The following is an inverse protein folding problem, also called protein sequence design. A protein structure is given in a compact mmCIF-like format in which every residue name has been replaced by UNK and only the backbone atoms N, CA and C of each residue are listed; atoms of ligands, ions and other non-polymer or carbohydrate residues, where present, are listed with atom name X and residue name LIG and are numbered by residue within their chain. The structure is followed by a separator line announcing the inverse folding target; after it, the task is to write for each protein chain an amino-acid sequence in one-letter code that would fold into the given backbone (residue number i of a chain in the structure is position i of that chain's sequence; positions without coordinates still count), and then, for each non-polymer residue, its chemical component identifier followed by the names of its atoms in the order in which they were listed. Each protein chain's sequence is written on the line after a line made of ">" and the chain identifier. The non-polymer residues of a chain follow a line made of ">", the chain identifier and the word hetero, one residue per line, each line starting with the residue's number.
data_IF_609076035837
#
_entry.id   IF_609076035837
#
_cell.length_a   1.000
_cell.length_b   1.000
_cell.length_c   1.000
_cell.angle_alpha   90.00
_cell.angle_beta   90.00
_cell.angle_gamma   90.00
#
_symmetry.space_group_name_H-M   'P 1'
#
loop_
_entity.id
_entity.type
_entity.pdbx_description
1 polymer ?
#
# COMPACT_ATOMS: atom_id res chain seq x y z
N UNK A 1 0.00 54.36 46.11
CA UNK A 1 -0.93 53.05 45.92
C UNK A 1 0.13 52.77 44.65
N UNK A 2 0.93 52.11 44.27
CA UNK A 2 1.86 52.11 43.54
C UNK A 2 1.12 50.23 42.84
N UNK A 3 0.76 50.35 41.59
CA UNK A 3 0.02 48.89 41.10
C UNK A 3 1.13 48.59 40.49
N UNK A 4 1.44 47.26 40.34
CA UNK A 4 2.53 46.55 39.68
C UNK A 4 1.73 45.99 39.06
N UNK A 5 1.65 45.79 37.37
CA UNK A 5 1.04 45.00 36.57
C UNK A 5 1.48 44.00 35.89
N UNK A 6 1.79 43.11 36.53
CA UNK A 6 2.54 41.76 35.94
C UNK A 6 2.22 41.24 34.34
N UNK A 7 2.76 41.25 33.32
CA UNK A 7 2.58 40.94 31.73
C UNK A 7 2.61 40.02 32.38
N UNK A 8 1.39 38.57 32.32
CA UNK A 8 1.66 37.06 32.05
C UNK A 8 1.63 36.50 30.32
N UNK A 9 3.20 36.57 30.16
CA UNK A 9 3.57 36.51 28.50
C UNK A 9 3.30 34.47 28.47
N UNK A 10 1.95 34.52 28.03
CA UNK A 10 1.74 32.98 27.44
C UNK A 10 2.61 32.85 26.65
N UNK A 11 3.71 32.02 26.79
CA UNK A 11 4.66 31.20 25.46
C UNK A 11 4.02 30.01 25.07
N UNK A 12 3.31 29.95 23.39
CA UNK A 12 2.87 29.25 23.03
C UNK A 12 3.81 28.54 22.26
N UNK A 13 4.35 27.27 22.85
CA UNK A 13 5.03 26.74 22.49
C UNK A 13 5.13 26.26 21.00
N UNK A 14 4.82 26.61 19.86
CA UNK A 14 5.31 26.06 18.90
C UNK A 14 5.86 25.19 18.60
N UNK A 15 5.71 23.86 18.79
CA UNK A 15 6.35 22.49 18.18
C UNK A 15 6.67 23.06 17.04
N UNK A 16 8.00 22.79 16.72
CA UNK A 16 8.45 23.24 15.01
C UNK A 16 8.09 21.81 14.62
N UNK A 17 7.08 21.79 13.84
CA UNK A 17 6.63 20.67 12.56
C UNK A 17 8.02 20.69 11.56
N UNK A 18 8.34 19.41 11.73
CA UNK A 18 9.65 19.15 11.13
C UNK A 18 9.20 19.48 9.68
N UNK A 19 10.10 19.96 9.03
CA UNK A 19 10.38 20.17 7.63
C UNK A 19 10.19 19.19 6.73
N UNK A 20 9.27 18.22 6.23
CA UNK A 20 8.69 17.50 5.61
C UNK A 20 7.85 16.47 6.22
N UNK A 21 6.97 16.34 7.10
CA UNK A 21 5.92 15.89 8.16
C UNK A 21 4.56 16.06 7.09
N UNK A 22 3.62 15.36 7.18
CA UNK A 22 2.31 15.03 6.86
C UNK A 22 1.39 14.73 8.23
N UNK A 23 0.65 15.26 7.52
CA UNK A 23 -0.88 14.35 8.80
C UNK A 23 -1.19 13.00 8.36
N UNK A 24 -0.79 12.29 9.74
CA UNK A 24 -1.20 10.54 9.48
C UNK A 24 -2.91 10.48 9.45
N UNK A 25 -3.49 9.55 10.38
CA UNK A 25 -4.92 9.59 10.61
C UNK A 25 -5.76 10.52 11.06
N UNK A 26 -6.19 11.19 10.38
CA UNK A 26 -7.18 12.37 10.72
C UNK A 26 -8.47 11.91 12.24
N UNK A 27 -9.11 13.43 12.29
CA UNK A 27 -9.82 12.87 13.18
C UNK A 27 -11.03 11.78 12.70
N UNK A 28 -11.23 11.95 11.74
CA UNK A 28 -12.46 11.50 10.74
C UNK A 28 -12.23 9.50 10.65
N UNK A 29 -10.85 9.52 10.31
CA UNK A 29 -9.99 8.34 9.72
C UNK A 29 -10.40 7.27 11.18
N UNK A 30 -9.62 8.39 12.42
CA UNK A 30 -9.49 7.48 13.83
C UNK A 30 -10.91 7.49 14.26
N UNK A 31 -12.06 7.71 14.08
CA UNK A 31 -13.33 7.72 14.80
C UNK A 31 -13.90 6.38 13.99
N UNK A 32 -13.65 5.48 12.91
CA UNK A 32 -14.06 5.34 12.40
C UNK A 32 -13.57 3.25 12.76
N UNK A 33 -13.04 3.52 13.65
CA UNK A 33 -12.31 2.38 14.10
C UNK A 33 -12.87 1.68 15.43
N UNK A 34 -13.90 0.50 14.63
CA UNK A 34 -15.03 -0.32 15.34
C UNK A 34 -15.47 -1.63 14.95
N UNK A 35 -15.69 -2.48 15.83
CA UNK A 35 -15.51 -4.24 15.79
C UNK A 35 -17.03 -4.23 16.48
N UNK A 36 -17.68 -4.99 15.66
CA UNK A 36 -19.25 -5.42 16.23
C UNK A 36 -19.43 -5.92 17.45
N UNK A 37 -18.32 -6.68 17.20
CA UNK A 37 -18.37 -7.44 18.80
C UNK A 37 -18.86 -8.93 18.72
N UNK A 38 -19.81 -8.91 17.20
CA UNK A 38 -20.73 -10.42 17.24
C UNK A 38 -19.87 -11.98 16.90
N UNK A 39 -19.05 -11.35 16.20
CA UNK A 39 -17.94 -12.62 16.35
C UNK A 39 -15.98 -12.99 17.19
N UNK A 40 -16.68 -12.08 18.29
CA UNK A 40 -15.63 -11.76 19.20
C UNK A 40 -14.56 -11.24 19.04
N UNK A 41 -14.81 -10.36 17.83
CA UNK A 41 -13.77 -9.40 17.38
C UNK A 41 -13.73 -7.97 18.34
N UNK A 42 -12.48 -7.58 18.56
CA UNK A 42 -12.55 -6.19 19.32
C UNK A 42 -11.41 -5.36 18.32
N UNK A 43 -11.42 -3.74 18.73
CA UNK A 43 -10.71 -3.45 18.27
C UNK A 43 -11.14 -1.70 19.18
N UNK A 44 -10.21 -1.26 19.83
CA UNK A 44 -10.31 0.12 20.37
C UNK A 44 -8.94 1.32 19.69
N UNK A 45 -9.33 2.39 20.06
CA UNK A 45 -8.37 3.60 19.52
C UNK A 45 -8.59 4.50 21.00
N UNK A 46 -7.01 4.97 21.43
CA UNK A 46 -6.97 5.80 22.28
C UNK A 46 -5.87 7.29 21.89
N UNK A 47 -6.92 8.24 22.02
CA UNK A 47 -6.05 9.16 21.35
C UNK A 47 -5.04 10.14 22.40
N UNK A 48 -3.56 10.57 22.28
CA UNK A 48 -2.88 11.14 23.14
C UNK A 48 -2.69 12.74 22.22
N UNK A 49 -1.60 13.14 22.96
CA UNK A 49 -1.43 14.57 22.14
C UNK A 49 -0.94 14.69 21.12
N UNK A 50 -0.04 13.48 20.65
CA UNK A 50 0.72 12.71 19.62
C UNK A 50 0.67 11.97 18.79
N UNK A 51 -0.46 11.10 19.47
CA UNK A 51 -0.44 9.21 18.81
C UNK A 51 -2.00 9.18 18.82
N UNK A 52 -2.16 7.91 18.27
CA UNK A 52 -2.89 7.33 18.46
C UNK A 52 -2.20 5.73 18.57
N UNK A 53 -2.93 5.04 20.00
CA UNK A 53 -3.06 3.98 20.52
C UNK A 53 -3.97 3.04 19.92
N UNK A 54 -3.74 1.83 18.74
CA UNK A 54 -4.53 0.92 18.51
C UNK A 54 -4.61 0.09 19.47
N UNK A 55 -5.56 -0.69 19.61
CA UNK A 55 -5.54 -1.91 20.70
C UNK A 55 -6.52 -3.15 19.60
N UNK A 56 -6.13 -4.36 19.50
CA UNK A 56 -7.17 -5.43 18.86
C UNK A 56 -6.74 -6.85 18.98
N UNK A 57 -7.52 -7.26 18.87
CA UNK A 57 -7.51 -9.16 19.35
C UNK A 57 -7.67 -9.46 18.24
N UNK A 58 -6.99 -8.97 16.83
CA UNK A 58 -7.18 -9.58 15.42
C UNK A 58 -8.38 -10.31 15.01
N UNK A 59 -9.81 -10.74 15.72
CA UNK A 59 -10.77 -10.73 14.93
C UNK A 59 -11.57 -9.95 14.19
N UNK A 60 -12.20 -10.74 13.00
CA UNK A 60 -13.01 -10.12 12.35
C UNK A 60 -14.38 -9.99 13.15
N UNK A 61 -15.28 -9.17 12.33
CA UNK A 61 -16.83 -8.48 12.73
C UNK A 61 -17.52 -9.53 11.72
N UNK A 62 -17.29 -10.33 10.93
CA UNK A 62 -17.81 -11.08 10.32
C UNK A 62 -16.82 -12.85 10.72
N UNK A 63 -18.25 -13.61 10.14
CA UNK A 63 -18.16 -15.00 9.53
C UNK A 63 -17.07 -15.52 9.20
N UNK A 64 -16.12 -16.42 10.17
CA UNK A 64 -14.70 -16.69 9.21
C UNK A 64 -14.85 -18.07 8.95
N UNK A 65 -14.22 -18.64 8.01
CA UNK A 65 -14.45 -20.16 7.33
C UNK A 65 -12.83 -20.59 7.59
N UNK A 66 -12.88 -21.81 8.06
CA UNK A 66 -12.06 -22.62 8.28
C UNK A 66 -11.35 -23.03 6.94
N UNK A 67 -10.39 -22.42 6.20
CA UNK A 67 -10.11 -22.54 4.67
C UNK A 67 -8.80 -23.65 4.64
N UNK A 68 -7.78 -23.68 5.51
CA UNK A 68 -6.68 -23.93 5.79
C UNK A 68 -6.82 -24.88 7.32
N UNK A 69 -5.93 -26.00 7.72
CA UNK A 69 -5.64 -26.54 8.83
C UNK A 69 -5.55 -25.82 9.77
N UNK A 70 -5.66 -24.25 10.19
CA UNK A 70 -5.33 -23.50 11.05
C UNK A 70 -7.36 -23.06 11.61
N UNK A 71 -6.92 -22.18 12.58
CA UNK A 71 -7.98 -21.55 13.45
C UNK A 71 -7.77 -20.33 13.76
N UNK A 72 -8.37 -19.28 13.55
CA UNK A 72 -8.60 -18.03 14.37
C UNK A 72 -8.83 -17.85 15.61
N UNK A 73 -7.55 -17.41 16.00
CA UNK A 73 -8.04 -17.08 17.70
C UNK A 73 -8.02 -15.44 18.38
N UNK A 74 -8.25 -15.15 19.30
CA UNK A 74 -8.25 -14.01 19.69
C UNK A 74 -6.54 -13.58 20.24
N UNK A 75 -6.27 -11.94 20.02
CA UNK A 75 -5.02 -12.17 19.45
C UNK A 75 -4.42 -10.71 20.76
N UNK A 76 -3.17 -9.85 20.86
CA UNK A 76 -2.83 -9.22 21.70
C UNK A 76 -2.28 -8.07 20.47
N UNK A 77 -2.90 -7.57 20.09
CA UNK A 77 -2.11 -6.26 19.19
C UNK A 77 -2.26 -4.83 19.62
N UNK A 78 -1.24 -4.38 19.80
CA UNK A 78 -1.45 -3.04 20.39
C UNK A 78 -0.13 -2.32 19.44
N UNK A 79 -0.75 -0.86 18.82
CA UNK A 79 0.19 -0.32 17.54
C UNK A 79 -0.12 1.43 18.42
N UNK A 80 1.32 1.58 17.79
CA UNK A 80 0.75 3.01 17.95
C UNK A 80 1.28 4.05 17.04
N UNK A 81 0.69 5.36 16.24
CA UNK A 81 1.03 5.93 15.17
C UNK A 81 0.88 7.38 15.94
N UNK A 82 1.76 7.89 15.29
CA UNK A 82 2.34 9.44 15.27
C UNK A 82 1.27 10.17 14.60
N UNK A 83 0.36 11.11 15.13
CA UNK A 83 -0.69 11.96 13.81
C UNK A 83 -0.15 12.87 13.31
N UNK A 84 1.47 12.96 13.06
CA UNK A 84 2.57 13.83 12.39
C UNK A 84 3.32 12.86 11.83
N UNK A 85 3.69 12.10 10.56
CA UNK A 85 4.51 11.49 9.79
C UNK A 85 5.22 11.58 9.22
N UNK A 86 6.90 11.53 9.34
CA UNK A 86 7.88 11.95 8.36
C UNK A 86 7.62 10.89 7.08
N UNK A 87 8.11 11.67 6.08
CA UNK A 87 8.36 10.56 5.32
C UNK A 87 9.87 9.96 5.01
N UNK A 88 10.14 8.84 4.38
CA UNK A 88 11.59 8.10 4.57
C UNK A 88 11.64 8.28 2.96
N UNK A 89 13.32 8.71 3.11
CA UNK A 89 14.11 9.06 2.02
C UNK A 89 14.07 7.90 1.43
N UNK A 90 14.29 6.47 1.82
CA UNK A 90 14.30 5.16 1.23
C UNK A 90 13.19 4.96 1.59
N UNK A 91 12.45 3.61 0.08
CA UNK A 91 11.39 3.31 1.28
C UNK A 91 11.61 2.28 2.13
N UNK A 92 10.96 1.98 3.41
CA UNK A 92 10.74 0.88 4.41
C UNK A 92 10.52 -0.86 3.84
N UNK A 93 11.00 -1.59 3.65
CA UNK A 93 10.81 -2.99 3.58
C UNK A 93 9.45 -3.45 4.20
N UNK A 94 8.35 -4.20 3.28
CA UNK A 94 7.65 -4.65 5.22
C UNK A 94 7.69 -6.06 5.09
N UNK A 95 7.52 -6.77 6.42
CA UNK A 95 7.49 -7.70 6.69
C UNK A 95 6.78 -8.65 6.01
N UNK A 96 7.10 -10.17 6.33
CA UNK A 96 6.12 -11.65 6.51
C UNK A 96 5.51 -11.57 7.28
N UNK A 97 4.46 -10.52 8.06
CA UNK A 97 3.71 -10.47 9.05
C UNK A 97 2.51 -9.86 8.95
N UNK A 98 2.20 -9.11 10.12
CA UNK A 98 1.35 -7.90 9.88
C UNK A 98 2.24 -6.38 9.21
N UNK A 99 1.83 -6.13 8.17
CA UNK A 99 1.95 -4.65 7.51
C UNK A 99 0.73 -3.45 7.75
N UNK A 100 0.02 -3.66 8.30
CA UNK A 100 -1.06 -2.85 8.95
C UNK A 100 -2.41 -3.02 9.30
N UNK A 101 -3.10 -2.45 9.85
CA UNK A 101 -4.51 -3.45 10.51
C UNK A 101 -5.82 -2.43 10.03
N UNK A 102 -7.00 -2.98 9.62
CA UNK A 102 -7.96 -2.89 9.78
C UNK A 102 -8.74 -1.79 10.57
N UNK A 103 -10.07 -0.47 10.10
CA UNK A 103 -10.60 -0.41 11.03
C UNK A 103 -11.53 -1.54 12.05
N UNK A 104 -11.53 -2.44 11.52
CA UNK A 104 -12.20 -3.62 12.43
C UNK A 104 -11.43 -4.27 13.32
N UNK A 105 -9.84 -3.91 12.84
CA UNK A 105 -9.24 -4.51 13.96
C UNK A 105 -8.04 -5.89 13.20
N UNK A 106 -8.75 -6.15 12.31
CA UNK A 106 -7.91 -7.48 11.22
C UNK A 106 -6.44 -7.27 10.80
N UNK A 107 -5.84 -8.02 11.04
CA UNK A 107 -4.38 -7.88 10.41
C UNK A 107 -4.67 -7.81 9.02
N UNK A 108 -3.35 -7.10 8.00
CA UNK A 108 -3.17 -7.19 6.64
C UNK A 108 -1.78 -7.17 6.94
N UNK A 109 -1.69 -8.24 5.50
CA UNK A 109 -0.64 -8.87 5.65
C UNK A 109 0.08 -8.91 3.94
N UNK A 110 1.29 -8.65 4.00
CA UNK A 110 1.79 -7.97 2.61
C UNK A 110 1.21 -9.35 1.48
N UNK A 111 1.80 -9.05 -0.03
CA UNK A 111 0.99 -9.71 -1.11
C UNK A 111 1.25 -11.32 -1.43
N UNK A 112 2.36 -11.25 0.06
CA UNK A 112 3.10 -12.86 -0.59
C UNK A 112 2.92 -13.98 0.77
N UNK A 113 2.94 -15.28 0.19
CA UNK A 113 3.29 -16.45 1.01
C UNK A 113 4.15 -16.61 1.55
N UNK A 114 4.57 -17.18 2.54
CA UNK A 114 5.41 -17.57 3.49
C UNK A 114 7.02 -18.46 2.75
N UNK A 115 6.63 -18.85 1.59
CA UNK A 115 7.54 -18.86 0.89
C UNK A 115 7.78 -18.13 -0.98
N UNK A 116 7.29 -16.70 -0.17
CA UNK A 116 7.92 -15.67 -1.32
C UNK A 116 7.27 -15.77 -2.55
N UNK A 117 6.03 -15.97 -2.70
CA UNK A 117 4.87 -16.17 -3.69
C UNK A 117 3.56 -15.47 -3.72
N UNK A 118 3.24 -15.39 -4.86
CA UNK A 118 1.99 -14.83 -5.35
C UNK A 118 1.10 -15.30 -4.33
N UNK A 119 0.63 -14.60 -2.37
CA UNK A 119 -0.57 -15.19 -2.05
C UNK A 119 -1.91 -15.39 -2.85
N UNK A 120 -2.44 -14.76 -3.80
CA UNK A 120 -3.68 -14.36 -3.99
C UNK A 120 -4.02 -15.17 -5.42
N UNK A 121 -2.64 -15.23 -6.56
CA UNK A 121 -3.31 -15.45 -7.76
C UNK A 121 -1.62 -16.74 -7.85
N UNK A 122 -1.82 -17.55 -9.44
CA UNK A 122 -1.44 -18.11 -9.35
C UNK A 122 -1.02 -19.74 -8.88
N UNK A 123 -0.08 -21.18 -9.30
CA UNK A 123 0.00 -22.39 -8.96
C UNK A 123 -0.13 -22.20 -7.40
N UNK A 124 0.48 -21.06 -6.38
CA UNK A 124 1.33 -21.09 -5.12
C UNK A 124 0.53 -20.21 -4.50
N UNK A 125 -1.19 -19.60 -4.81
CA UNK A 125 -2.19 -18.86 -4.10
C UNK A 125 -2.31 -19.71 -2.83
N UNK A 126 -2.56 -19.18 -2.05
CA UNK A 126 -3.13 -19.59 -0.88
C UNK A 126 -4.67 -19.44 -0.82
N UNK A 127 -5.42 -20.32 -0.11
CA UNK A 127 -6.87 -20.42 0.03
C UNK A 127 -7.46 -19.56 0.95
N UNK A 128 -8.51 -18.57 0.69
CA UNK A 128 -9.16 -18.06 1.28
C UNK A 128 -10.22 -18.05 1.72
N UNK A 129 -11.43 -17.69 2.43
CA UNK A 129 -12.36 -17.68 2.87
C UNK A 129 -13.22 -16.17 1.96
N UNK A 130 -14.76 -16.65 2.46
CA UNK A 130 -15.69 -15.58 1.51
C UNK A 130 -15.38 -14.05 1.33
N UNK A 131 -15.05 -14.11 2.75
CA UNK A 131 -14.06 -12.83 2.76
C UNK A 131 -12.94 -12.25 2.53
N UNK A 132 -12.58 -13.02 1.53
CA UNK A 132 -10.45 -13.05 1.34
C UNK A 132 -9.95 -13.03 2.60
N UNK A 133 -9.66 -13.58 3.43
CA UNK A 133 -9.15 -13.54 4.82
C UNK A 133 -8.91 -14.96 5.16
N UNK A 134 -8.39 -15.40 5.88
CA UNK A 134 -7.43 -16.36 6.56
C UNK A 134 -6.91 -16.55 7.67
N UNK A 135 -6.45 -17.43 8.71
CA UNK A 135 -5.68 -17.47 9.63
C UNK A 135 -4.18 -18.47 9.21
N UNK A 136 -3.06 -17.67 9.70
CA UNK A 136 -1.66 -18.30 10.11
C UNK A 136 -1.61 -19.61 11.21
N UNK A 137 -0.75 -20.09 11.38
CA UNK A 137 -0.47 -21.14 12.44
C UNK A 137 -0.47 -20.73 13.56
N UNK A 138 -0.47 -19.47 14.10
CA UNK A 138 -0.44 -18.03 15.21
C UNK A 138 -2.27 -18.42 15.50
N UNK A 139 -2.94 -18.45 14.84
CA UNK A 139 -4.41 -18.62 14.43
C UNK A 139 -4.92 -17.06 14.62
N UNK A 140 -3.48 -16.00 14.11
CA UNK A 140 -3.80 -14.48 13.21
C UNK A 140 -4.64 -14.43 12.05
N UNK A 141 -6.26 -14.31 11.93
CA UNK A 141 -7.10 -14.23 10.88
C UNK A 141 -6.40 -12.85 10.03
N UNK A 142 -6.16 -13.07 8.87
CA UNK A 142 -5.78 -11.67 8.15
C UNK A 142 -5.89 -11.86 6.67
N UNK A 143 -5.33 -10.62 5.88
CA UNK A 143 -6.05 -10.53 4.67
C UNK A 143 -4.37 -10.27 3.69
N UNK A 144 -4.33 -10.63 2.56
CA UNK A 144 -3.30 -10.60 1.97
C UNK A 144 -3.93 -9.56 0.64
N UNK A 145 -4.85 -9.31 0.46
CA UNK A 145 -5.90 -8.42 -0.63
C UNK A 145 -7.02 -7.49 -0.32
N UNK A 146 -8.05 -7.18 -0.91
CA UNK A 146 -9.24 -6.39 -0.68
C UNK A 146 -10.02 -7.63 0.39
N UNK A 147 -10.36 -7.16 1.80
CA UNK A 147 -11.38 -7.67 2.48
C UNK A 147 -12.42 -7.92 1.31
N UNK A 148 -13.48 -9.17 1.56
CA UNK A 148 -14.86 -9.40 0.26
C UNK A 148 -16.11 -7.64 1.34
N UNK A 149 -16.68 -7.53 0.24
CA UNK A 149 -17.30 -6.56 0.24
C UNK A 149 -18.95 -6.90 0.54
N UNK A 150 -18.88 -8.45 0.16
CA UNK A 150 -20.42 -9.35 0.48
C UNK A 150 -20.85 -9.87 1.56
N UNK A 151 -21.88 -8.99 2.43
CA UNK A 151 -21.76 -9.76 3.86
C UNK A 151 -20.83 -9.77 4.44
N UNK A 152 -19.72 -8.79 4.77
CA UNK A 152 -18.26 -9.25 5.20
C UNK A 152 -17.99 -8.52 6.40
N UNK A 153 -19.07 -8.01 7.01
CA UNK A 153 -18.86 -6.97 7.99
C UNK A 153 -18.29 -5.42 7.69
N UNK A 154 -18.07 -4.63 8.02
CA UNK A 154 -17.70 -3.19 8.00
C UNK A 154 -16.18 -3.18 7.24
N UNK A 155 -15.74 -3.27 7.32
CA UNK A 155 -14.19 -3.95 7.38
C UNK A 155 -13.96 -2.86 5.74
N UNK A 156 -14.88 -2.93 4.65
CA UNK A 156 -14.96 -3.11 3.17
C UNK A 156 -16.45 -3.35 2.36
N UNK A 157 -17.05 -2.25 2.10
CA UNK A 157 -18.05 -2.02 1.50
C UNK A 157 -18.31 -1.52 0.03
N UNK A 158 -16.69 -1.53 -0.65
CA UNK A 158 -16.93 -0.95 -2.01
C UNK A 158 -16.97 0.42 -1.99
N UNK A 159 -17.55 1.24 -1.32
CA UNK A 159 -17.80 2.78 -1.03
C UNK A 159 -16.50 3.25 -1.65
N UNK A 160 -16.80 4.70 -2.43
CA UNK A 160 -15.48 5.23 -2.81
C UNK A 160 -15.42 5.79 -1.88
N UNK A 161 -13.80 6.39 -1.96
CA UNK A 161 -12.66 6.83 -0.62
C UNK A 161 -13.14 5.99 0.11
N UNK A 162 -13.24 5.06 0.60
CA UNK A 162 -13.62 3.99 1.94
C UNK A 162 -12.35 4.02 2.50
N UNK A 163 -12.32 4.80 3.78
CA UNK A 163 -11.36 4.25 4.66
C UNK A 163 -10.91 2.53 5.19
N UNK A 164 -10.33 1.85 4.70
CA UNK A 164 -9.99 0.38 5.58
C UNK A 164 -9.20 0.44 6.27
N UNK A 165 -8.26 1.24 7.19
CA UNK A 165 -7.38 0.95 8.33
C UNK A 165 -5.73 1.81 8.08
N UNK A 166 -4.63 1.14 8.58
CA UNK A 166 -3.38 2.24 8.68
C UNK A 166 -2.57 1.10 8.66
N UNK A 167 -1.52 1.30 7.47
CA UNK A 167 -0.45 0.78 7.44
C UNK A 167 0.47 0.73 8.80
N UNK A 168 1.19 0.09 9.19
CA UNK A 168 2.35 -0.02 10.60
C UNK A 168 3.26 1.20 10.31
N UNK A 169 3.65 1.84 9.57
CA UNK A 169 4.21 3.54 9.11
C UNK A 169 3.46 4.56 9.65
N UNK A 170 1.98 4.09 9.90
CA UNK A 170 0.79 5.58 10.03
C UNK A 170 0.01 5.80 8.93
N UNK A 171 0.34 5.87 7.97
CA UNK A 171 -0.60 6.01 6.57
C UNK A 171 -1.53 5.26 6.43
N UNK A 172 -2.42 5.89 6.09
CA UNK A 172 -4.33 5.63 6.44
C UNK A 172 -4.11 4.15 4.56
N UNK A 173 -4.99 3.79 4.63
CA UNK A 173 -5.28 2.70 4.05
C UNK A 173 -6.59 2.63 3.39
N UNK A 174 -6.83 3.10 1.83
CA UNK A 174 -8.52 3.26 1.47
C UNK A 174 -8.67 2.22 0.42
N UNK A 175 -9.88 2.10 -0.33
CA UNK A 175 -10.34 1.14 -0.84
C UNK A 175 -9.88 1.82 -2.45
N UNK A 176 -10.08 0.70 -3.22
CA UNK A 176 -9.69 0.88 -4.57
C UNK A 176 -10.60 1.79 -5.37
N UNK A 177 -11.91 2.71 -5.04
CA UNK A 177 -12.61 2.91 -5.84
C UNK A 177 -12.29 4.67 -4.86
N UNK A 178 -12.02 5.62 -5.71
CA UNK A 178 -11.10 6.92 -5.93
C UNK A 178 -12.19 7.74 -6.69
N UNK A 179 -13.08 9.03 -5.83
CA UNK A 179 -13.73 9.94 -6.46
C UNK A 179 -13.03 10.92 -7.37
N UNK A 180 -11.69 10.79 -7.67
CA UNK A 180 -11.20 11.32 -8.49
C UNK A 180 -10.72 10.08 -9.89
N UNK A 181 -11.21 8.95 -9.57
CA UNK A 181 -11.24 8.18 -10.84
C UNK A 181 -12.33 8.12 -11.65
N UNK A 182 -13.31 7.87 -11.10
CA UNK A 182 -14.80 7.85 -11.70
C UNK A 182 -15.30 6.97 -10.97
N UNK A 183 -15.69 5.79 -11.79
CA UNK A 183 -16.25 4.24 -11.48
C UNK A 183 -15.21 2.95 -11.61
N UNK A 184 -14.17 3.49 -12.35
CA UNK A 184 -13.76 2.29 -12.39
C UNK A 184 -12.07 2.02 -10.86
N UNK A 185 -11.64 0.99 -10.50
CA UNK A 185 -11.06 1.20 -9.61
C UNK A 185 -9.74 1.70 -9.88
N UNK A 186 -8.97 1.82 -9.07
CA UNK A 186 -7.29 2.21 -9.23
C UNK A 186 -6.54 0.96 -9.21
N UNK A 187 -5.85 1.49 -10.27
CA UNK A 187 -4.88 0.06 -10.70
C UNK A 187 -3.04 0.77 -10.23
N UNK A 188 -2.23 -0.36 -10.18
CA UNK A 188 -1.12 0.08 -10.14
C UNK A 188 -0.21 1.44 -10.90
N UNK A 189 -1.23 1.37 -12.09
CA UNK A 189 -0.88 2.18 -12.92
C UNK A 189 -0.87 4.13 -12.38
N UNK A 190 -1.87 3.86 -11.67
CA UNK A 190 -2.96 5.35 -11.19
C UNK A 190 -1.51 5.20 -9.26
N UNK A 191 -0.87 4.40 -8.92
CA UNK A 191 -0.31 4.30 -7.66
C UNK A 191 1.12 4.69 -8.11
N UNK A 192 1.75 4.89 -6.54
CA UNK A 192 3.08 5.19 -6.51
C UNK A 192 3.85 3.65 -6.15
N UNK A 193 5.17 3.56 -6.35
CA UNK A 193 5.89 2.10 -6.08
C UNK A 193 5.29 1.44 -5.01
N UNK A 194 4.88 2.08 -3.88
CA UNK A 194 4.64 2.07 -2.66
C UNK A 194 3.40 1.41 -2.61
N UNK A 195 2.25 1.89 -3.49
CA UNK A 195 1.26 1.56 -4.22
C UNK A 195 0.05 2.61 -2.97
N UNK A 196 0.33 3.60 -3.15
CA UNK A 196 -0.27 5.24 -2.55
C UNK A 196 -0.02 6.53 -3.27
N UNK A 197 -0.10 7.31 -2.93
CA UNK A 197 -0.47 8.28 -3.68
C UNK A 197 -0.76 9.79 -3.04
N UNK A 198 -0.23 10.96 -2.93
CA UNK A 198 -0.68 12.27 -2.44
C UNK A 198 -2.22 12.59 -3.22
N UNK A 199 -3.20 12.77 -2.22
CA UNK A 199 -4.67 13.34 -2.63
C UNK A 199 -4.89 14.42 -1.11
N UNK A 200 -5.11 15.71 -1.68
CA UNK A 200 -5.23 17.18 -1.27
C UNK A 200 -4.26 17.45 0.11
N UNK A 201 -2.91 17.16 -0.66
CA UNK A 201 -1.86 17.15 0.30
C UNK A 201 -1.23 16.07 1.57
N UNK A 202 -2.31 15.18 1.28
CA UNK A 202 -1.91 14.12 2.32
C UNK A 202 -1.59 12.59 1.51
N UNK A 203 -0.88 11.81 2.06
CA UNK A 203 -0.37 10.87 1.38
C UNK A 203 -1.30 9.67 2.16
N UNK A 204 -1.66 8.71 1.19
CA UNK A 204 -2.61 7.69 1.39
C UNK A 204 -2.55 6.24 0.76
N UNK A 205 -2.02 5.30 1.25
CA UNK A 205 -2.40 4.24 0.71
C UNK A 205 -3.49 3.45 -0.14
N UNK A 206 -3.32 2.80 -1.20
CA UNK A 206 -4.62 1.91 -1.54
C UNK A 206 -4.53 0.54 -2.25
N UNK A 207 -5.61 -0.10 -1.66
CA UNK A 207 -6.19 -1.48 -2.12
C UNK A 207 -5.99 -1.49 -3.58
N UNK A 208 -6.06 -2.80 -4.06
CA UNK A 208 -5.93 -2.75 -5.76
C UNK A 208 -6.64 -3.95 -6.09
N UNK A 209 -6.57 -3.98 -7.18
CA UNK A 209 -7.51 -5.70 -7.73
C UNK A 209 -5.93 -6.13 -8.34
N UNK A 210 -4.76 -5.76 -8.66
CA UNK A 210 -3.59 -5.86 -9.56
C UNK A 210 -2.47 -5.68 -8.31
N UNK A 211 -1.41 -6.98 -8.53
CA UNK A 211 -0.35 -7.20 -7.51
C UNK A 211 0.44 -5.84 -7.14
N UNK A 212 0.36 -4.94 -5.79
CA UNK A 212 0.64 -6.18 -4.58
C UNK A 212 -0.87 -6.13 -3.95
N UNK A 213 -1.87 -5.30 -4.81
CA UNK A 213 -3.12 -5.26 -3.72
C UNK A 213 -3.09 -4.92 -2.61
N UNK A 214 -2.11 -4.23 -1.93
CA UNK A 214 -2.59 -3.29 -0.45
C UNK A 214 -1.09 -2.46 -0.61
N UNK A 215 0.06 -3.20 -0.36
CA UNK A 215 1.29 -2.10 -0.43
C UNK A 215 2.52 -2.78 -0.64
N UNK A 216 2.99 -1.92 -1.33
CA UNK A 216 4.82 -2.10 -2.11
C UNK A 216 5.76 -2.29 -0.77
N UNK A 217 5.71 -0.90 0.02
CA UNK A 217 6.70 -0.39 0.90
C UNK A 217 6.36 0.10 1.34
N UNK A 218 6.95 0.67 2.77
CA UNK A 218 6.62 2.18 3.24
C UNK A 218 7.25 3.54 3.29
N UNK A 219 6.49 4.16 3.19
CA UNK A 219 6.83 5.61 3.24
C UNK A 219 7.17 6.48 4.00
N UNK A 220 6.51 6.23 5.23
CA UNK A 220 6.63 6.73 6.49
C UNK A 220 7.77 6.27 7.30
N UNK A 221 8.55 7.14 8.22
CA UNK A 221 9.42 6.82 8.85
C UNK A 221 9.86 5.80 9.95
N UNK A 222 8.61 5.92 10.37
CA UNK A 222 8.04 5.51 11.78
C UNK A 222 7.72 3.43 11.91
N UNK A 223 7.61 2.92 10.54
CA UNK A 223 7.36 1.45 10.90
C UNK A 223 8.02 0.75 11.80
N UNK A 224 8.83 1.51 11.63
CA UNK A 224 9.78 0.12 12.67
C UNK A 224 9.49 0.69 14.43
N UNK A 225 8.43 1.45 14.69
CA UNK A 225 7.95 1.83 15.88
C UNK A 225 6.64 0.38 16.15
N UNK A 226 6.41 0.17 15.12
CA UNK A 226 5.26 -1.19 15.25
C UNK A 226 6.42 -2.62 14.55
N UNK A 227 6.55 -2.06 13.32
CA UNK A 227 7.30 -3.40 13.03
C UNK A 227 8.90 -3.75 13.15
N UNK A 228 9.66 -3.83 14.34
CA UNK A 228 11.08 -3.70 14.22
C UNK A 228 12.12 -3.96 13.61
N UNK A 229 11.64 -5.11 12.46
CA UNK A 229 12.10 -5.80 11.16
C UNK A 229 12.01 -5.17 10.24
N UNK A 230 11.79 -4.15 10.62
CA UNK A 230 11.33 -3.01 8.85
C UNK A 230 13.06 -2.69 8.73
N UNK A 231 13.41 -2.29 7.49
CA UNK A 231 14.59 -1.77 7.02
C UNK A 231 14.55 -1.10 5.94
N UNK A 232 15.06 0.33 5.84
CA UNK A 232 14.96 1.68 5.06
C UNK A 232 16.29 1.46 4.20
N UNK A 233 16.56 0.35 3.81
CA UNK A 233 17.65 0.07 2.34
C UNK A 233 17.08 -0.57 1.18
N UNK A 234 15.66 -0.32 0.93
CA UNK A 234 15.16 -0.61 -0.50
C UNK A 234 16.06 0.21 -1.68
N UNK A 235 16.88 -0.73 -2.03
CA UNK A 235 17.83 -0.56 -3.28
C UNK A 235 16.71 -0.33 -4.51
N UNK A 236 16.22 0.51 -4.90
CA UNK A 236 15.73 0.16 -6.59
C UNK A 236 16.46 0.43 -7.47
N UNK A 237 17.65 0.16 -7.48
CA UNK A 237 18.62 0.49 -8.48
C UNK A 237 19.78 -0.69 -8.79
N UNK A 238 19.35 -1.59 -7.88
CA UNK A 238 20.02 -2.71 -7.88
C UNK A 238 18.49 -3.89 -8.30
N UNK A 239 18.71 -4.29 -9.77
CA UNK A 239 17.24 -4.56 -9.66
C UNK A 239 17.42 -6.07 -9.41
N UNK A 240 17.93 -6.71 -7.93
CA UNK A 240 18.19 -8.47 -7.60
C UNK A 240 17.14 -8.77 -6.95
N UNK A 241 15.95 -8.21 -6.79
CA UNK A 241 15.25 -9.28 -6.17
C UNK A 241 13.52 -8.77 -6.73
N UNK A 242 13.82 -8.22 -7.93
CA UNK A 242 12.54 -7.86 -9.38
C UNK A 242 11.93 -9.02 -10.11
N UNK A 243 12.86 -10.53 -9.76
CA UNK A 243 12.79 -11.37 -11.01
C UNK A 243 11.58 -12.10 -11.07
N UNK A 244 10.75 -12.61 -10.35
CA UNK A 244 9.51 -13.73 -10.23
C UNK A 244 8.04 -12.62 -9.76
N UNK A 245 8.29 -12.00 -8.85
CA UNK A 245 7.00 -11.54 -8.62
C UNK A 245 6.82 -9.65 -8.61
N UNK A 246 8.12 -9.34 -8.07
CA UNK A 246 8.21 -7.77 -8.07
C UNK A 246 8.20 -7.12 -6.81
N UNK A 247 8.00 -7.78 -5.56
CA UNK A 247 8.20 -7.25 -4.65
C UNK A 247 9.06 -5.93 -4.53
N UNK A 248 8.69 -4.84 -4.05
CA UNK A 248 9.89 -3.87 -4.34
C UNK A 248 10.80 -3.58 -2.97
N UNK A 249 10.53 -3.69 -1.90
CA UNK A 249 11.46 -4.09 -0.84
C UNK A 249 11.46 -4.84 0.21
N UNK A 250 11.74 -5.97 -0.16
CA UNK A 250 11.76 -7.49 0.62
C UNK A 250 13.15 -7.15 1.79
N UNK A 251 12.92 -7.47 3.02
CA UNK A 251 13.87 -7.96 4.20
C UNK A 251 14.89 -9.02 4.11
N UNK A 252 15.30 -9.45 2.51
CA UNK A 252 15.82 -10.51 2.26
C UNK A 252 17.33 -10.82 2.46
N UNK A 253 17.67 -9.29 2.67
CA UNK A 253 19.39 -9.20 2.73
C UNK A 253 19.46 -8.56 4.11
N UNK A 254 18.83 -7.46 4.43
CA UNK A 254 19.29 -6.44 5.13
C UNK A 254 17.95 -6.10 6.63
N UNK A 255 18.72 -6.23 7.87
CA UNK A 255 17.88 -5.89 9.19
C UNK A 255 18.06 -4.51 10.06
N UNK A 256 17.14 -3.76 10.56
CA UNK A 256 17.09 -3.12 11.39
C UNK A 256 18.38 -1.60 10.63
N UNK A 257 18.15 -0.96 9.54
CA UNK A 257 18.67 0.19 9.13
C UNK A 257 17.58 0.96 9.51
N UNK A 258 17.65 1.85 9.99
CA UNK A 258 16.46 3.40 10.22
C UNK A 258 16.53 4.28 9.67
N UNK A 259 15.50 4.85 8.71
CA UNK A 259 14.73 5.76 8.04
C UNK A 259 15.42 6.80 8.44
N UNK A 260 16.13 7.11 7.31
CA UNK A 260 16.61 9.14 6.83
C UNK A 260 15.55 9.48 6.65
N UNK A 261 14.91 10.82 7.58
CA UNK A 261 14.05 11.54 7.12
C UNK A 261 13.83 12.49 6.21
N UNK A 262 13.09 12.53 5.27
CA UNK A 262 12.95 13.34 3.98
C UNK A 262 12.15 14.66 4.40
N UNK A 263 12.84 15.94 3.54
CA UNK A 263 12.07 16.70 4.22
C UNK A 263 11.07 17.21 3.05
N UNK A 264 10.40 16.36 1.99
CA UNK A 264 9.20 16.22 1.67
C UNK A 264 9.02 14.40 1.05
N UNK A 265 7.65 14.52 0.47
CA UNK A 265 7.21 13.46 -0.37
C UNK A 265 8.30 13.24 -1.31
N UNK A 266 9.02 11.57 -1.44
CA UNK A 266 9.95 11.60 -2.38
C UNK A 266 9.66 11.50 -3.51
N UNK A 267 9.04 12.53 -4.77
CA UNK A 267 8.28 12.17 -5.80
C UNK A 267 8.68 11.92 -6.86
N UNK A 268 10.25 11.67 -7.20
CA UNK A 268 10.31 9.81 -8.05
C UNK A 268 11.60 9.74 -7.40
N UNK A 269 11.33 8.21 -7.63
CA UNK A 269 12.53 6.68 -7.18
C UNK A 269 13.03 6.36 -8.83
N UNK A 270 14.42 6.75 -8.81
CA UNK A 270 15.21 5.65 -10.10
C UNK A 270 15.47 4.82 -10.10
N UNK A 271 14.79 3.80 -10.78
CA UNK A 271 15.10 2.36 -11.50
C UNK A 271 16.01 1.95 -12.07
N UNK A 272 16.91 1.49 -12.00
CA UNK A 272 17.89 1.00 -13.14
C UNK A 272 17.11 -0.37 -13.91
N UNK A 273 16.86 -0.73 -14.60
CA UNK A 273 16.43 -1.84 -15.55
C UNK A 273 17.59 -2.42 -15.54
N UNK A 274 17.32 -4.07 -15.97
CA UNK A 274 18.20 -5.08 -16.32
C UNK A 274 19.07 -4.78 -17.85
N UNK A 275 18.32 -3.86 -18.50
CA UNK A 275 18.75 -3.21 -19.23
C UNK A 275 20.24 -2.50 -19.15
N UNK A 276 20.66 -1.77 -18.47
CA UNK A 276 21.70 -0.77 -17.79
C UNK A 276 21.28 0.84 -18.14
N UNK A 277 19.38 0.72 -18.63
CA UNK A 277 18.55 1.46 -19.27
C UNK A 277 18.38 2.20 -17.47
N UNK A 278 18.07 3.58 -16.94
CA UNK A 278 17.36 4.38 -15.87
C UNK A 278 16.18 4.34 -16.40
N UNK A 279 15.12 3.84 -15.82
CA UNK A 279 14.09 4.41 -16.05
C UNK A 279 13.58 5.15 -14.66
N UNK A 280 13.14 6.48 -14.57
CA UNK A 280 12.30 6.96 -13.41
C UNK A 280 10.97 6.24 -13.46
N UNK A 281 10.68 5.78 -12.67
CA UNK A 281 9.29 5.62 -11.96
C UNK A 281 8.77 6.40 -11.52
N UNK A 282 7.71 7.48 -12.18
CA UNK A 282 6.97 8.71 -11.01
C UNK A 282 6.99 8.01 -9.63
N UNK A 283 6.90 8.35 -8.35
CA UNK A 283 6.10 8.06 -7.72
C UNK A 283 5.39 9.04 -7.23
N UNK A 284 5.03 9.94 -8.05
CA UNK A 284 3.67 10.28 -7.75
C UNK A 284 2.43 9.80 -8.75
N UNK A 285 1.51 9.47 -8.67
CA UNK A 285 0.52 9.30 -9.57
C UNK A 285 0.05 10.17 -10.38
N UNK A 286 -0.29 9.96 -11.90
CA UNK A 286 -0.50 10.81 -12.73
C UNK A 286 -1.33 11.75 -11.72
N UNK A 287 -1.32 12.92 -11.89
CA UNK A 287 -2.12 13.77 -11.64
C UNK A 287 -3.70 13.87 -12.57
N UNK A 288 -3.84 13.57 -13.65
CA UNK A 288 -4.79 13.48 -14.35
C UNK A 288 -5.12 11.68 -14.98
N UNK A 289 -6.28 11.61 -14.77
CA UNK A 289 -7.14 10.34 -15.07
C UNK A 289 -6.33 10.43 -16.37
N UNK A 290 -6.04 9.49 -17.58
CA UNK A 290 -5.70 8.83 -19.00
C UNK A 290 -6.85 9.20 -20.00
N UNK A 291 -7.05 10.51 -20.30
CA UNK A 291 -8.34 10.84 -21.16
C UNK A 291 -8.54 9.75 -22.40
N UNK A 292 -8.06 8.97 -22.33
CA UNK A 292 -8.69 8.11 -23.64
C UNK A 292 -8.44 6.80 -23.41
N UNK A 293 -10.22 6.10 -23.43
CA UNK A 293 -10.18 4.47 -23.54
C UNK A 293 -9.33 4.57 -25.45
N UNK A 294 -8.71 3.14 -25.52
CA UNK A 294 -8.39 2.88 -27.32
C UNK A 294 -9.23 2.64 -27.68
N UNK A 295 -9.23 3.68 -28.98
CA UNK A 295 -10.92 3.40 -30.35
C UNK A 295 -10.05 2.32 -30.92
N UNK A 296 -11.10 1.45 -31.40
CA UNK A 296 -10.94 0.99 -31.98
C UNK A 296 -10.68 0.81 -33.68
N UNK A 297 -9.27 0.97 -34.07
CA UNK A 297 -8.77 1.13 -35.58
C UNK A 297 -9.51 0.01 -36.16
N UNK A 298 -10.06 0.08 -37.07
CA UNK A 298 -10.54 -0.86 -38.24
C UNK A 298 -9.46 -1.28 -39.15
N UNK A 299 -8.96 -2.56 -39.24
CA UNK A 299 -7.96 -2.74 -39.86
C UNK A 299 -8.55 -2.75 -41.47
N UNK A 300 -7.71 -1.56 -42.32
CA UNK A 300 -8.16 -1.52 -43.97
C UNK A 300 -6.88 -2.00 -44.29
N UNK A 301 -6.35 -3.42 -44.84
CA UNK A 301 -5.18 -3.80 -45.85
C UNK A 301 -5.50 -3.39 -47.03
N UNK A 302 -3.84 -2.66 -47.81
CA UNK A 302 -3.53 -2.44 -48.82
C UNK A 302 -2.41 -2.49 -48.95
N UNK A 303 -1.72 -3.06 -49.77
CA UNK A 303 -0.02 -3.68 -50.07
C UNK A 303 0.75 -2.26 -51.51
N UNK A 304 1.88 -2.15 -50.67
CA UNK A 304 2.89 -2.18 -51.96
C UNK A 304 4.14 -1.72 -51.37
N UNK A 305 5.30 -2.02 -51.93
CA UNK A 305 6.73 -1.98 -51.22
C UNK A 305 7.73 -1.22 -51.27
N UNK A 306 8.89 -1.39 -50.77
CA UNK A 306 10.55 -1.08 -50.75
C UNK A 306 11.07 0.78 -51.08
N UNK A 307 11.92 0.80 -50.26
CA UNK A 307 12.51 1.63 -50.34
C UNK A 307 13.01 2.21 -48.87
N UNK A 308 14.38 2.85 -48.59
CA UNK A 308 15.03 3.61 -47.52
C UNK A 308 15.32 4.80 -47.31
N UNK A 309 15.64 5.38 -45.93
CA UNK A 309 15.96 6.48 -45.32
C UNK A 309 14.70 7.51 -45.71
N UNK A 310 14.60 8.48 -44.44
CA UNK A 310 14.90 9.35 -43.15
C UNK A 310 14.08 9.31 -42.16
N UNK A 311 14.74 9.75 -41.10
CA UNK A 311 14.41 10.83 -40.03
C UNK A 311 13.17 10.76 -39.50
N UNK A 312 13.31 10.53 -37.94
CA UNK A 312 12.89 10.72 -36.75
C UNK A 312 11.37 10.21 -36.92
N UNK A 313 10.71 9.94 -35.27
CA UNK A 313 10.30 9.86 -34.21
C UNK A 313 10.92 9.35 -32.95
N UNK A 314 11.04 10.60 -32.66
CA UNK A 314 11.47 10.10 -30.72
C UNK A 314 10.12 10.22 -29.93
N UNK A 315 9.51 9.37 -29.82
CA UNK A 315 8.03 9.26 -28.34
C UNK A 315 7.27 7.75 -28.44
N UNK A 316 6.96 7.25 -27.55
CA UNK A 316 6.56 6.32 -27.05
C UNK A 316 7.40 4.97 -26.58
N UNK A 317 7.64 5.45 -25.32
CA UNK A 317 8.39 3.97 -24.60
C UNK A 317 8.14 4.47 -23.50
N UNK A 318 7.01 4.26 -22.89
CA UNK A 318 6.67 4.04 -21.82
C UNK A 318 6.61 2.52 -21.06
N UNK A 319 6.80 2.48 -19.91
CA UNK A 319 6.61 1.54 -19.02
C UNK A 319 6.96 -0.26 -19.27
N UNK A 320 8.25 -0.34 -19.49
CA UNK A 320 8.91 -1.42 -19.40
C UNK A 320 8.47 -2.67 -18.49
N UNK A 321 8.32 -2.31 -17.41
CA UNK A 321 8.04 -3.40 -16.80
C UNK A 321 6.65 -4.29 -16.85
N UNK A 322 5.84 -2.85 -17.47
CA UNK A 322 4.38 -3.32 -17.69
C UNK A 322 4.19 -4.49 -18.67
N UNK A 323 4.94 -3.78 -19.77
CA UNK A 323 5.34 -4.75 -21.29
C UNK A 323 5.86 -5.98 -20.97
N UNK A 324 6.96 -6.39 -19.75
CA UNK A 324 7.74 -7.69 -19.25
C UNK A 324 6.54 -8.44 -18.81
N UNK A 325 5.73 -7.91 -17.73
CA UNK A 325 4.02 -8.72 -17.32
C UNK A 325 3.48 -9.31 -18.02
N UNK A 326 2.76 -8.51 -18.73
CA UNK A 326 2.39 -8.68 -20.34
C UNK A 326 2.69 -9.79 -21.02
N UNK A 327 3.50 -9.54 -21.64
CA UNK A 327 4.69 -10.71 -22.21
C UNK A 327 4.91 -12.05 -21.60
N UNK A 328 5.21 -12.12 -20.59
CA UNK A 328 5.25 -13.18 -19.49
C UNK A 328 4.32 -13.62 -19.41
N UNK A 329 2.65 -13.19 -19.35
CA UNK A 329 1.48 -13.63 -18.78
C UNK A 329 0.97 -14.15 -20.42
N UNK A 330 0.75 -13.11 -21.74
CA UNK A 330 0.34 -13.49 -23.03
C UNK A 330 1.52 -14.90 -23.55
N UNK A 331 2.72 -15.02 -23.09
CA UNK A 331 3.33 -16.41 -23.57
C UNK A 331 3.02 -17.50 -22.60
N UNK A 332 2.24 -17.23 -21.73
CA UNK A 332 1.94 -18.66 -20.90
C UNK A 332 -0.02 -18.87 -20.90
N UNK A 333 -0.23 -17.90 -21.20
CA UNK A 333 -1.56 -18.09 -22.10
C UNK A 333 -1.66 -18.94 -22.93
N UNK A 334 -0.63 -18.71 -24.08
CA UNK A 334 -0.20 -19.18 -25.40
C UNK A 334 0.16 -20.77 -25.37
N UNK A 335 0.95 -20.91 -24.44
CA UNK A 335 1.25 -22.28 -23.77
C UNK A 335 0.43 -23.43 -23.66
N UNK A 336 -0.51 -22.62 -22.48
CA UNK A 336 -1.53 -23.48 -21.80
C UNK A 336 -3.06 -23.80 -23.31
N UNK A 337 -2.72 -23.40 -24.51
CA UNK A 337 -4.12 -23.21 -25.32
C UNK A 337 -3.52 -24.21 -26.55
N UNK A 338 -2.54 -25.02 -26.55
CA UNK A 338 -1.59 -25.94 -27.44
C UNK A 338 -2.11 -27.74 -26.35
#
# INVERSE_FOLDING_TARGET
>A
MAVTLYSVFVLLAFSPSSVGATEGLSSGESSQFYNSQEQGGTVSITETTDSYIIQSNGLPDHDMQQVNPNTASAQSFRYTFKKEIDFACQPGSLPKGSIGITKTGVAIYNPLTSADLNAVEGSDAETFDRCNGHSDNLGVYHYHQSPGSDNCGDTFTAEVDQFIGVALDGFPIYGPYASDKGSEPLSSDDLDICHGRMVDGKYRYHLTYDFPYVLGCYWGASAKDNAPQVSYVCDLDSGTDLQLYGYLCSNVDQQGVSAEVCPSYPGSVTVTTEDNGNTVAPTQAPTQAPTQAPTTATSRRTRRPGGRNLSRDNSKRANSAREAYLKRWIKRLLEETK
#
